data_IF_659712325263
#
_entry.id   IF_659712325263
#
_cell.length_a   1.000
_cell.length_b   1.000
_cell.length_c   1.000
_cell.angle_alpha   90.00
_cell.angle_beta   90.00
_cell.angle_gamma   90.00
#
_symmetry.space_group_name_H-M   'P 1'
#
loop_
_entity.id
_entity.type
_entity.pdbx_description
1 polymer ?
#
# COMPACT_ATOMS: atom_id res chain seq x y z
N UNK A 1 32.02 -15.36 6.82
CA UNK A 1 31.03 -15.06 7.12
C UNK A 1 30.13 -15.41 8.80
N UNK A 2 29.92 -14.34 9.47
CA UNK A 2 29.70 -14.48 10.77
C UNK A 2 28.46 -15.50 11.19
N UNK A 3 28.45 -16.28 11.80
CA UNK A 3 27.17 -17.20 12.06
C UNK A 3 25.56 -16.17 12.03
N UNK A 4 26.04 -15.08 12.75
CA UNK A 4 24.58 -14.23 12.91
C UNK A 4 24.23 -13.80 11.52
N UNK A 5 25.50 -13.44 10.23
CA UNK A 5 24.73 -13.26 9.37
C UNK A 5 24.46 -14.45 9.00
N UNK A 6 24.72 -15.68 8.57
CA UNK A 6 23.62 -16.90 8.28
C UNK A 6 22.18 -16.81 8.73
N UNK A 7 22.28 -17.05 10.05
CA UNK A 7 20.86 -16.56 10.74
C UNK A 7 19.91 -15.55 10.33
N UNK A 8 20.37 -14.37 10.01
CA UNK A 8 19.70 -13.25 9.49
C UNK A 8 19.23 -13.39 8.22
N UNK A 9 19.96 -13.88 7.60
CA UNK A 9 19.58 -14.25 6.02
C UNK A 9 19.08 -15.38 6.05
N UNK A 10 19.18 -16.42 6.86
CA UNK A 10 17.71 -17.94 6.99
C UNK A 10 16.43 -16.64 7.47
N UNK A 11 16.66 -16.01 8.44
CA UNK A 11 15.32 -15.77 8.74
C UNK A 11 14.33 -14.36 7.62
N UNK A 12 15.26 -13.65 7.22
CA UNK A 12 14.85 -12.89 5.75
C UNK A 12 14.26 -13.85 4.72
N UNK A 13 15.70 -15.17 4.29
CA UNK A 13 14.38 -16.20 3.48
C UNK A 13 12.72 -16.52 4.00
N UNK A 14 13.20 -17.07 5.37
CA UNK A 14 11.72 -17.85 5.90
C UNK A 14 10.69 -16.29 5.89
N UNK A 15 10.85 -15.53 5.98
CA UNK A 15 10.03 -14.25 6.28
C UNK A 15 9.63 -13.73 4.81
N UNK A 16 10.54 -13.63 3.86
CA UNK A 16 10.06 -13.68 2.57
C UNK A 16 8.79 -15.27 1.89
N UNK A 17 9.18 -16.05 2.47
CA UNK A 17 8.46 -17.07 1.88
C UNK A 17 6.93 -16.98 2.48
N UNK A 18 6.96 -16.42 3.56
CA UNK A 18 5.87 -15.98 4.18
C UNK A 18 4.55 -15.40 3.28
N UNK A 19 5.94 -13.96 3.02
CA UNK A 19 4.83 -12.92 2.36
C UNK A 19 4.33 -13.76 0.86
N UNK A 20 4.94 -14.73 0.17
CA UNK A 20 4.85 -14.72 -0.88
C UNK A 20 3.82 -16.01 -1.31
N UNK A 21 4.12 -16.33 0.03
CA UNK A 21 2.68 -17.71 -0.17
C UNK A 21 1.45 -17.00 0.24
N UNK A 22 1.69 -16.06 1.68
CA UNK A 22 0.32 -14.72 1.17
C UNK A 22 0.00 -14.39 0.35
N UNK A 23 1.27 -13.81 -0.62
CA UNK A 23 1.00 -13.39 -1.93
C UNK A 23 -0.13 -13.99 -3.18
N UNK A 24 0.23 -15.29 -3.03
CA UNK A 24 -0.03 -16.74 -4.22
C UNK A 24 -1.45 -16.50 -3.55
N UNK A 25 -1.62 -16.73 -2.19
CA UNK A 25 -3.16 -16.83 -1.62
C UNK A 25 -4.27 -16.14 -1.90
N UNK A 26 -3.33 -14.72 -1.54
CA UNK A 26 -4.27 -13.31 -2.16
C UNK A 26 -4.50 -13.27 -3.33
N UNK A 27 -3.84 -13.73 -3.97
CA UNK A 27 -4.17 -13.90 -5.84
C UNK A 27 -5.43 -14.65 -6.05
N UNK A 28 -5.22 -15.65 -5.38
CA UNK A 28 -6.55 -16.78 -6.07
C UNK A 28 -7.80 -16.61 -5.19
N UNK A 29 -7.59 -16.35 -4.15
CA UNK A 29 -8.58 -15.43 -3.28
C UNK A 29 -9.42 -14.17 -3.71
N UNK A 30 -8.28 -13.03 -3.93
CA UNK A 30 -9.18 -12.05 -4.84
C UNK A 30 -9.74 -11.83 -5.96
N UNK A 31 -8.95 -12.85 -6.69
CA UNK A 31 -9.95 -13.15 -8.33
C UNK A 31 -11.47 -13.88 -7.57
N UNK A 32 -10.85 -15.01 -7.19
CA UNK A 32 -11.99 -15.54 -6.85
C UNK A 32 -13.02 -14.79 -6.09
N UNK A 33 -13.26 -14.28 -4.92
CA UNK A 33 -14.25 -13.30 -4.13
C UNK A 33 -14.36 -12.03 -5.76
N UNK A 34 -13.98 -11.31 -5.82
CA UNK A 34 -14.69 -10.61 -6.76
C UNK A 34 -15.33 -10.95 -7.98
N UNK A 35 -15.68 -12.18 -8.56
CA UNK A 35 -16.01 -13.13 -9.19
C UNK A 35 -17.76 -13.64 -8.34
N UNK A 36 -17.41 -14.09 -7.24
CA UNK A 36 -19.00 -14.61 -6.56
C UNK A 36 -19.66 -13.54 -5.94
N UNK A 37 -18.60 -12.11 -5.48
CA UNK A 37 -19.04 -11.12 -4.97
C UNK A 37 -20.25 -10.05 -6.23
N UNK A 38 -19.61 -10.23 -7.46
CA UNK A 38 -20.53 -9.73 -8.51
C UNK A 38 -22.05 -10.60 -8.61
N UNK A 39 -21.49 -12.09 -8.82
CA UNK A 39 -22.92 -13.04 -8.94
C UNK A 39 -23.41 -12.85 -7.62
N UNK A 40 -23.13 -12.72 -6.41
CA UNK A 40 -23.97 -12.80 -5.40
C UNK A 40 -24.59 -11.39 -5.08
N UNK A 41 -24.20 -9.92 -5.07
CA UNK A 41 -24.70 -8.51 -5.04
C UNK A 41 -25.44 -8.30 -6.64
N UNK A 42 -24.87 -8.60 -7.69
CA UNK A 42 -25.29 -8.34 -8.61
C UNK A 42 -24.55 -6.91 -9.19
N UNK A 43 -24.42 -6.79 -10.47
CA UNK A 43 -24.02 -5.52 -10.94
C UNK A 43 -23.91 -4.05 -10.59
N UNK A 44 -25.18 -3.76 -10.04
CA UNK A 44 -25.89 -2.66 -9.83
C UNK A 44 -25.18 -2.44 -7.87
N UNK A 45 -25.76 -3.47 -7.47
CA UNK A 45 -25.00 -3.04 -5.90
C UNK A 45 -23.57 -3.20 -5.86
N UNK A 46 -23.06 -4.10 -6.91
CA UNK A 46 -21.44 -4.22 -6.60
C UNK A 46 -20.55 -2.90 -7.05
N UNK A 47 -21.65 -2.16 -8.10
CA UNK A 47 -21.01 -0.70 -8.36
C UNK A 47 -21.39 0.03 -7.64
N UNK A 48 -22.36 0.11 -7.00
CA UNK A 48 -22.74 1.06 -5.50
C UNK A 48 -21.36 0.85 -4.45
N UNK A 49 -21.01 -0.42 -4.24
CA UNK A 49 -20.20 -0.73 -3.26
C UNK A 49 -19.06 -0.18 -3.86
N UNK A 50 -18.19 0.13 -4.87
CA UNK A 50 -17.03 0.18 -5.30
C UNK A 50 -16.81 1.70 -5.15
N UNK A 51 -17.80 2.29 -5.67
CA UNK A 51 -18.24 3.88 -5.32
C UNK A 51 -18.39 4.63 -4.26
N UNK A 52 -19.13 3.98 -3.36
CA UNK A 52 -18.64 4.25 -1.40
C UNK A 52 -17.17 3.68 -1.32
N UNK A 53 -16.59 2.93 -1.85
CA UNK A 53 -15.50 2.46 -1.58
C UNK A 53 -14.26 3.12 -1.91
N UNK A 54 -14.42 4.08 -3.05
CA UNK A 54 -13.95 4.86 -3.44
C UNK A 54 -13.46 6.16 -2.73
N UNK A 55 -14.48 6.24 -2.21
CA UNK A 55 -14.68 7.80 -1.02
C UNK A 55 -13.60 7.19 0.14
N UNK A 56 -14.07 5.83 0.88
CA UNK A 56 -13.30 5.55 1.22
C UNK A 56 -11.38 5.06 1.19
N UNK A 57 -11.07 4.74 0.02
CA UNK A 57 -10.07 4.87 -0.44
C UNK A 57 -9.12 5.99 0.10
N UNK A 58 -10.14 7.00 -0.20
CA UNK A 58 -9.53 8.43 -0.34
C UNK A 58 -8.92 8.59 1.28
N UNK A 59 -10.08 8.26 1.65
CA UNK A 59 -9.23 8.44 3.15
C UNK A 59 -8.51 7.54 4.27
N UNK A 60 -8.52 6.35 3.30
CA UNK A 60 -7.55 5.56 3.83
C UNK A 60 -5.86 5.64 3.71
N UNK A 61 -5.89 6.42 2.45
CA UNK A 61 -4.79 7.05 2.07
C UNK A 61 -3.79 8.16 3.17
N UNK A 62 -4.02 8.41 4.25
CA UNK A 62 -3.52 9.27 5.45
C UNK A 62 -3.16 8.38 6.19
N UNK A 63 -3.94 6.77 6.45
CA UNK A 63 -3.24 5.53 6.78
C UNK A 63 -2.31 4.85 6.55
N UNK A 64 -1.94 4.96 5.61
CA UNK A 64 -0.49 4.21 4.82
C UNK A 64 0.53 5.22 5.06
N UNK A 65 0.68 7.01 5.20
CA UNK A 65 1.29 7.52 5.59
C UNK A 65 1.89 7.27 6.78
N UNK A 66 1.25 7.33 7.96
CA UNK A 66 1.83 7.36 9.31
C UNK A 66 2.13 5.47 9.45
N UNK A 67 1.78 4.35 8.72
CA UNK A 67 2.16 3.09 9.00
C UNK A 67 3.59 3.12 9.10
N UNK A 68 3.93 3.79 7.56
CA UNK A 68 5.59 3.83 7.32
C UNK A 68 6.27 4.51 8.81
N UNK A 69 6.20 5.46 9.37
CA UNK A 69 6.26 5.84 10.11
C UNK A 69 6.55 5.16 11.49
N UNK A 70 5.46 4.94 11.99
CA UNK A 70 5.10 3.82 12.89
C UNK A 70 5.87 2.82 12.90
N UNK A 71 6.25 2.16 11.77
CA UNK A 71 7.31 0.87 11.11
C UNK A 71 8.32 1.10 11.78
N UNK A 72 8.79 2.64 11.49
CA UNK A 72 10.23 2.79 11.27
C UNK A 72 10.58 3.27 13.09
N UNK A 73 9.65 4.01 13.66
CA UNK A 73 10.10 3.94 15.13
C UNK A 73 10.29 2.60 15.82
N UNK A 74 9.36 2.21 15.74
CA UNK A 74 9.27 0.49 16.47
C UNK A 74 10.61 0.07 16.11
N UNK A 75 10.60 -0.32 14.59
CA UNK A 75 11.93 -0.97 14.55
C UNK A 75 13.32 -0.51 15.08
N UNK A 76 13.43 0.36 15.02
CA UNK A 76 14.29 1.66 15.13
C UNK A 76 14.86 1.59 16.90
N UNK A 77 13.45 1.52 17.51
CA UNK A 77 13.68 1.42 19.19
C UNK A 77 13.55 -0.07 19.52
N UNK A 78 12.92 -0.38 19.15
CA UNK A 78 13.89 -2.33 19.12
C UNK A 78 15.06 -2.67 18.70
N UNK A 79 15.89 -2.17 17.71
CA UNK A 79 17.24 -2.32 17.39
C UNK A 79 18.32 -1.46 18.74
N UNK A 80 17.65 -0.17 19.93
CA UNK A 80 18.63 0.45 20.48
C UNK A 80 18.59 -0.57 21.85
N UNK A 81 17.17 -1.48 22.00
CA UNK A 81 16.97 -2.18 23.18
C UNK A 81 16.46 -1.16 24.45
N UNK A 82 16.07 -0.93 24.42
CA UNK A 82 15.52 -0.04 25.24
C UNK A 82 13.81 0.00 25.47
N UNK A 83 13.44 -0.63 26.16
CA UNK A 83 12.30 -1.19 26.12
C UNK A 83 11.37 -0.68 26.79
N UNK A 84 11.44 0.73 28.02
CA UNK A 84 11.15 2.15 28.20
C UNK A 84 10.69 3.11 27.03
N UNK A 85 11.61 3.50 26.48
CA UNK A 85 11.60 4.30 25.35
C UNK A 85 10.88 3.48 23.98
N UNK A 86 10.54 2.15 23.83
CA UNK A 86 9.75 1.25 22.89
C UNK A 86 8.51 1.87 23.12
N UNK A 87 8.02 0.98 24.52
CA UNK A 87 6.67 1.72 25.20
C UNK A 87 6.22 3.03 24.90
N UNK A 88 7.26 4.10 24.88
CA UNK A 88 6.63 5.63 24.73
C UNK A 88 6.29 5.81 23.13
N UNK A 89 7.35 5.04 22.15
CA UNK A 89 7.23 5.19 21.37
C UNK A 89 5.86 4.79 20.66
N UNK A 90 5.58 3.07 20.92
CA UNK A 90 4.59 2.42 20.67
C UNK A 90 2.94 3.45 21.43
N UNK A 91 2.68 4.19 22.38
CA UNK A 91 1.94 4.72 22.85
C UNK A 91 2.06 6.37 22.35
N UNK A 92 2.83 6.70 21.29
CA UNK A 92 3.04 8.07 21.28
C UNK A 92 2.40 8.01 19.71
N UNK A 93 2.69 6.53 18.84
CA UNK A 93 2.21 6.42 17.60
C UNK A 93 1.02 5.75 17.80
N UNK A 94 0.50 5.09 18.87
CA UNK A 94 -1.09 4.90 18.91
C UNK A 94 -2.21 5.98 19.18
N UNK A 95 -1.58 7.02 20.18
CA UNK A 95 -2.15 8.29 20.22
C UNK A 95 -2.43 8.92 19.06
N UNK A 96 -1.32 9.42 18.42
CA UNK A 96 -0.97 9.71 16.63
C UNK A 96 -2.39 8.82 15.93
N UNK A 97 -2.64 7.57 15.84
CA UNK A 97 -3.52 6.84 15.19
C UNK A 97 -4.69 6.88 15.14
N UNK A 98 -4.98 7.07 16.86
CA UNK A 98 -6.38 7.56 17.15
C UNK A 98 -6.93 8.78 16.90
N UNK A 99 -5.84 9.97 16.80
CA UNK A 99 -6.46 11.34 16.50
C UNK A 99 -6.57 11.37 15.09
N UNK A 100 -5.59 10.50 14.26
CA UNK A 100 -6.23 10.31 12.63
C UNK A 100 -7.32 9.64 12.77
N UNK A 101 -7.59 8.96 13.18
CA UNK A 101 -9.03 8.12 13.05
C UNK A 101 -10.12 8.51 13.64
N UNK A 102 -9.88 9.88 14.41
CA UNK A 102 -10.85 10.51 14.63
C UNK A 102 -11.20 11.77 14.03
N UNK A 103 -9.67 12.67 13.68
CA UNK A 103 -10.68 13.58 12.16
C UNK A 103 -10.58 12.59 10.93
N UNK A 104 -10.21 11.40 10.59
CA UNK A 104 -11.11 10.49 9.63
C UNK A 104 -12.71 10.12 9.35
N UNK A 105 -13.10 10.11 11.08
CA UNK A 105 -14.30 9.54 11.39
C UNK A 105 -14.96 11.21 10.92
N UNK A 106 -14.50 12.46 11.46
CA UNK A 106 -15.14 13.35 11.22
C UNK A 106 -15.76 14.35 10.03
N UNK A 107 -14.08 13.86 9.25
CA UNK A 107 -14.37 14.17 7.93
C UNK A 107 -15.05 13.35 6.70
N UNK A 108 -15.36 11.82 7.24
CA UNK A 108 -16.40 11.08 6.73
C UNK A 108 -17.80 11.30 7.25
N UNK A 109 -18.18 12.02 8.00
CA UNK A 109 -19.31 12.05 8.92
C UNK A 109 -19.57 13.53 8.11
N UNK A 110 -18.67 13.93 7.84
CA UNK A 110 -19.28 15.45 7.30
C UNK A 110 -19.09 15.77 5.44
N UNK A 111 -18.20 15.84 5.19
CA UNK A 111 -17.35 16.20 3.95
C UNK A 111 -18.07 14.57 2.64
N UNK A 112 -18.07 13.51 4.13
CA UNK A 112 -18.14 12.61 3.27
C UNK A 112 -19.25 12.16 3.06
N UNK A 113 -20.09 12.49 4.07
CA UNK A 113 -21.60 11.93 4.16
C UNK A 113 -22.47 12.96 2.75
N UNK A 114 -21.86 14.09 3.26
CA UNK A 114 -22.10 15.22 2.44
C UNK A 114 -22.49 14.79 0.65
N UNK A 115 -20.88 14.26 0.41
CA UNK A 115 -20.43 14.02 -0.90
C UNK A 115 -21.74 12.41 -1.30
N UNK A 116 -21.40 11.90 -0.29
CA UNK A 116 -22.22 10.47 -0.99
C UNK A 116 -23.80 10.88 -1.10
N UNK A 117 -24.47 12.17 -0.19
CA UNK A 117 -25.72 11.92 -0.77
C UNK A 117 -26.25 13.37 -1.45
N UNK A 118 -25.40 14.07 -1.66
CA UNK A 118 -25.55 15.17 -2.81
C UNK A 118 -24.89 15.03 -3.91
N UNK A 119 -23.90 14.33 -4.20
CA UNK A 119 -23.10 13.96 -5.53
C UNK A 119 -22.92 13.15 -6.47
N UNK A 120 -22.69 12.21 -5.45
CA UNK A 120 -23.33 10.48 -5.88
C UNK A 120 -24.81 10.49 -6.68
N UNK A 121 -25.11 9.83 -7.90
CA UNK A 121 -26.09 9.99 -8.58
C UNK A 121 -26.34 7.86 -7.80
N UNK A 122 -27.20 8.31 -6.84
CA UNK A 122 -27.40 6.83 -6.68
C UNK A 122 -28.76 6.71 -6.31
N UNK A 123 -29.51 5.54 -7.09
CA UNK A 123 -31.13 5.58 -7.26
C UNK A 123 -31.73 5.57 -5.89
N UNK A 124 -32.35 6.45 -5.63
CA UNK A 124 -33.52 6.76 -4.31
C UNK A 124 -33.85 5.52 -3.35
N UNK A 125 -34.02 4.14 -4.60
CA UNK A 125 -34.64 2.83 -3.35
C UNK A 125 -33.55 2.20 -2.52
N UNK A 126 -32.14 2.38 -3.08
CA UNK A 126 -30.88 2.53 -2.69
C UNK A 126 -30.03 3.25 -1.88
N UNK A 127 -30.84 4.19 -1.38
CA UNK A 127 -29.65 5.22 -0.72
C UNK A 127 -29.84 5.46 0.92
N UNK A 128 -30.33 4.30 1.06
CA UNK A 128 -30.45 3.80 2.12
C UNK A 128 -29.64 2.87 2.49
N UNK A 129 -29.48 1.85 2.01
CA UNK A 129 -28.46 0.63 1.43
C UNK A 129 -27.24 1.39 1.59
N UNK A 130 -26.55 2.39 0.54
CA UNK A 130 -25.75 3.74 0.24
C UNK A 130 -25.31 3.91 1.70
N UNK A 131 -25.86 4.73 2.20
CA UNK A 131 -25.58 5.21 3.45
C UNK A 131 -25.04 4.44 4.28
N UNK A 132 -25.94 3.23 4.78
CA UNK A 132 -25.84 2.17 5.57
C UNK A 132 -24.46 1.37 5.22
N UNK A 133 -24.00 0.86 4.25
CA UNK A 133 -22.84 0.92 3.95
C UNK A 133 -21.49 1.49 3.71
N UNK A 134 -21.79 3.04 3.92
CA UNK A 134 -20.95 4.16 4.23
C UNK A 134 -20.58 4.00 4.96
N UNK A 135 -21.46 4.31 6.26
CA UNK A 135 -21.37 4.15 8.23
C UNK A 135 -20.47 3.07 8.22
N UNK A 136 -20.98 1.56 7.84
CA UNK A 136 -20.48 0.67 8.47
C UNK A 136 -18.54 0.26 7.95
N UNK A 137 -18.37 0.76 6.21
CA UNK A 137 -16.93 1.16 5.90
C UNK A 137 -16.23 2.43 6.35
N UNK A 138 -17.18 3.45 7.01
CA UNK A 138 -15.94 4.27 7.99
C UNK A 138 -15.66 3.86 9.35
N UNK A 139 -16.69 3.53 9.77
CA UNK A 139 -16.39 2.97 11.49
C UNK A 139 -15.39 1.50 11.05
N UNK A 140 -15.27 0.44 9.89
CA UNK A 140 -14.23 0.13 9.55
C UNK A 140 -12.93 0.39 9.45
N UNK A 141 -12.90 1.34 8.76
CA UNK A 141 -11.42 2.63 8.48
C UNK A 141 -11.12 2.59 9.45
N UNK A 142 -11.70 3.07 10.69
CA UNK A 142 -11.53 3.68 11.92
C UNK A 142 -10.94 2.72 12.44
N UNK A 143 -11.28 1.68 12.77
CA UNK A 143 -10.86 0.31 13.16
C UNK A 143 -9.28 -0.14 12.09
N UNK A 144 -9.39 0.29 11.14
CA UNK A 144 -8.33 -0.32 10.28
C UNK A 144 -7.12 0.62 10.79
N UNK A 145 -7.42 1.80 10.92
CA UNK A 145 -6.64 3.09 11.31
C UNK A 145 -5.74 2.99 12.81
N UNK A 146 -6.66 2.38 13.78
CA UNK A 146 -6.24 1.75 15.10
C UNK A 146 -5.61 1.04 15.50
N UNK A 147 -5.63 0.14 14.27
CA UNK A 147 -5.31 -1.66 13.98
C UNK A 147 -3.84 -1.51 13.40
N UNK A 148 -3.13 -0.47 13.12
CA UNK A 148 -1.98 -0.23 12.64
C UNK A 148 -0.45 -0.31 13.29
N UNK A 149 -0.94 0.39 14.34
CA UNK A 149 0.11 0.40 15.18
C UNK A 149 0.28 -0.95 15.91
N UNK A 150 -0.68 -1.80 15.80
CA UNK A 150 -0.48 -3.09 16.10
C UNK A 150 0.62 -4.23 14.95
N UNK A 151 -0.29 -3.91 14.07
CA UNK A 151 1.03 -4.34 12.75
C UNK A 151 2.17 -4.23 12.63
N UNK A 152 2.57 -2.92 12.70
CA UNK A 152 3.41 -2.57 12.72
C UNK A 152 4.67 -3.06 13.90
N UNK A 153 4.29 -3.28 14.90
CA UNK A 153 4.91 -3.96 15.65
C UNK A 153 4.85 -5.35 15.65
N UNK A 154 4.07 -6.58 15.37
CA UNK A 154 3.96 -7.87 14.61
C UNK A 154 5.16 -7.73 13.29
N UNK A 155 5.32 -6.85 12.10
CA UNK A 155 6.17 -6.41 11.48
C UNK A 155 7.77 -6.08 12.37
N UNK A 156 8.03 -4.90 12.69
CA UNK A 156 8.99 -4.77 13.54
C UNK A 156 9.49 -5.76 14.44
N UNK A 157 9.15 -6.93 15.19
CA UNK A 157 9.88 -8.41 15.45
C UNK A 157 9.54 -9.22 14.50
N UNK A 158 9.25 -8.75 13.05
CA UNK A 158 10.14 -9.61 12.26
C UNK A 158 9.23 -11.17 12.34
N UNK A 159 7.69 -11.05 12.94
CA UNK A 159 6.79 -11.80 12.91
C UNK A 159 5.91 -11.85 11.42
N UNK A 160 6.53 -12.92 10.52
CA UNK A 160 6.22 -12.66 9.17
C UNK A 160 5.34 -13.44 8.71
N UNK A 161 5.42 -14.57 9.33
CA UNK A 161 4.54 -15.69 10.07
C UNK A 161 3.33 -15.46 10.19
N UNK A 162 2.81 -14.53 11.67
CA UNK A 162 1.99 -14.29 11.79
C UNK A 162 0.89 -13.52 11.31
N UNK A 163 1.43 -12.35 10.64
CA UNK A 163 1.08 -11.24 10.32
C UNK A 163 0.27 -11.65 8.30
N UNK A 164 0.64 -12.94 7.73
CA UNK A 164 0.84 -13.56 6.94
C UNK A 164 -0.35 -14.23 7.55
N UNK A 165 -0.25 -15.44 7.99
CA UNK A 165 -1.75 -16.56 8.57
C UNK A 165 -2.91 -15.19 9.27
N UNK A 166 -2.42 -14.15 9.95
CA UNK A 166 -3.60 -13.12 10.01
C UNK A 166 -4.43 -12.69 9.07
N UNK A 167 -3.28 -11.78 8.07
CA UNK A 167 -3.98 -11.55 6.47
C UNK A 167 -4.86 -12.78 6.06
N UNK A 168 -4.35 -13.80 6.06
CA UNK A 168 -5.07 -14.93 4.78
C UNK A 168 -6.05 -15.01 5.92
N UNK A 169 -6.47 -15.16 7.14
CA UNK A 169 -7.55 -15.50 7.83
C UNK A 169 -8.56 -14.30 7.37
N UNK A 170 -8.53 -13.17 7.72
CA UNK A 170 -9.05 -11.77 7.07
C UNK A 170 -9.24 -12.35 5.61
N UNK A 171 -8.57 -12.54 4.87
CA UNK A 171 -9.57 -12.77 3.34
C UNK A 171 -10.36 -13.98 3.13
N UNK A 172 -9.95 -15.12 4.19
CA UNK A 172 -10.64 -16.08 3.99
C UNK A 172 -12.32 -16.25 4.70
N UNK A 173 -12.40 -15.14 6.11
CA UNK A 173 -13.58 -14.84 6.44
C UNK A 173 -14.19 -14.02 5.27
N UNK A 174 -14.07 -12.64 4.51
CA UNK A 174 -14.08 -12.13 3.41
C UNK A 174 -14.95 -12.65 2.58
N UNK A 175 -13.89 -14.29 2.30
CA UNK A 175 -14.50 -14.79 1.09
C UNK A 175 -15.84 -15.32 1.91
N UNK A 176 -15.83 -16.29 2.81
CA UNK A 176 -17.15 -16.81 3.59
C UNK A 176 -18.02 -16.60 3.52
N UNK A 177 -18.06 -15.17 3.74
CA UNK A 177 -19.29 -13.78 3.82
C UNK A 177 -20.21 -13.94 2.51
N UNK A 178 -18.80 -13.66 1.46
CA UNK A 178 -19.82 -13.60 0.14
C UNK A 178 -20.54 -14.97 -0.36
N UNK A 179 -19.42 -15.98 0.33
CA UNK A 179 -20.11 -17.42 -0.01
C UNK A 179 -22.00 -17.76 0.58
N UNK A 180 -21.89 -16.81 1.99
CA UNK A 180 -22.83 -16.84 2.52
C UNK A 180 -24.13 -16.05 2.15
N UNK A 181 -23.93 -14.88 1.58
CA UNK A 181 -24.60 -14.42 0.90
C UNK A 181 -25.41 -14.76 -0.49
N UNK A 182 -25.41 -16.27 -1.08
CA UNK A 182 -25.62 -17.07 -2.14
C UNK A 182 -27.16 -17.25 -1.31
N UNK A 183 -27.30 -18.02 -0.19
CA UNK A 183 -28.04 -18.27 0.80
C UNK A 183 -29.30 -17.29 1.57
N UNK A 184 -29.01 -16.16 1.78
CA UNK A 184 -29.74 -15.06 2.36
C UNK A 184 -30.55 -14.57 1.74
N UNK A 185 -32.01 -14.64 1.96
CA UNK A 185 -32.89 -13.60 1.22
C UNK A 185 -32.75 -12.71 1.17
N UNK A 186 -32.25 -11.84 1.97
CA UNK A 186 -32.96 -10.38 2.93
C UNK A 186 -31.48 -9.64 1.96
N UNK A 187 -31.79 -8.11 2.25
CA UNK A 187 -31.02 -7.43 1.05
C UNK A 187 -29.28 -7.38 2.00
N UNK A 188 -28.77 -8.01 0.42
CA UNK A 188 -27.37 -8.91 0.25
C UNK A 188 -26.36 -8.14 0.66
N UNK A 189 -26.47 -6.37 0.01
CA UNK A 189 -25.51 -5.04 0.55
C UNK A 189 -25.28 -5.46 1.62
N UNK A 190 -26.72 -4.69 2.19
CA UNK A 190 -27.06 -4.52 3.51
C UNK A 190 -26.26 -5.43 4.82
N UNK A 191 -26.23 -6.48 4.21
CA UNK A 191 -25.90 -7.99 4.70
C UNK A 191 -24.21 -8.00 4.95
N UNK A 192 -23.65 -8.15 3.53
CA UNK A 192 -22.74 -7.75 3.34
C UNK A 192 -21.33 -7.05 4.02
N UNK A 193 -22.28 -5.79 4.05
CA UNK A 193 -21.98 -4.86 4.83
C UNK A 193 -21.60 -4.76 6.52
N UNK A 194 -22.71 -5.80 6.81
CA UNK A 194 -22.69 -5.85 8.38
C UNK A 194 -21.79 -7.14 8.79
N UNK A 195 -21.66 -7.96 8.34
CA UNK A 195 -20.75 -9.03 8.17
C UNK A 195 -19.75 -8.30 7.61
N UNK A 196 -18.92 -8.02 6.91
CA UNK A 196 -17.62 -7.37 6.39
C UNK A 196 -17.12 -6.16 7.55
N UNK A 197 -18.06 -5.68 8.37
CA UNK A 197 -18.08 -4.66 9.86
C UNK A 197 -17.25 -5.40 11.14
N UNK A 198 -18.22 -6.88 11.21
CA UNK A 198 -17.92 -7.45 11.79
C UNK A 198 -16.68 -8.16 11.84
N UNK A 199 -16.12 -8.70 10.82
CA UNK A 199 -14.85 -9.27 10.51
C UNK A 199 -14.23 -8.37 10.96
N UNK A 200 -14.09 -6.70 10.64
CA UNK A 200 -13.36 -5.83 11.12
C UNK A 200 -12.77 -6.15 12.59
N UNK A 201 -13.98 -5.66 13.30
CA UNK A 201 -13.87 -6.01 14.85
C UNK A 201 -13.27 -7.33 15.10
N UNK A 202 -13.53 -8.31 14.60
CA UNK A 202 -12.83 -9.58 15.26
C UNK A 202 -11.37 -9.24 14.74
N UNK A 203 -10.89 -8.93 13.58
CA UNK A 203 -9.57 -8.90 13.05
C UNK A 203 -8.76 -8.03 14.29
N UNK A 204 -9.33 -6.75 14.24
CA UNK A 204 -8.94 -5.89 15.59
C UNK A 204 -8.41 -6.15 16.72
N UNK A 205 -9.54 -6.98 17.02
CA UNK A 205 -9.40 -7.72 19.16
C UNK A 205 -8.43 -9.12 18.38
N UNK A 206 -8.24 -9.48 17.41
CA UNK A 206 -7.53 -10.46 17.40
C UNK A 206 -5.78 -10.12 17.29
N UNK A 207 -5.37 -9.22 16.21
CA UNK A 207 -4.12 -8.21 16.43
C UNK A 207 -3.92 -7.97 17.99
N UNK A 208 -4.69 -7.29 18.45
CA UNK A 208 -4.71 -6.27 19.66
C UNK A 208 -4.93 -7.29 20.89
N UNK A 209 -5.40 -8.42 20.86
CA UNK A 209 -5.03 -9.30 21.83
C UNK A 209 -3.50 -10.57 21.62
N UNK A 210 -3.16 -10.63 20.08
CA UNK A 210 -1.71 -11.17 20.10
C UNK A 210 -0.77 -10.25 20.61
N UNK A 211 -0.73 -9.00 20.39
CA UNK A 211 0.00 -7.99 20.44
C UNK A 211 -0.03 -7.75 22.13
N UNK A 212 -0.61 -7.79 22.97
CA UNK A 212 -0.60 -7.27 24.21
C UNK A 212 -0.21 -8.64 25.18
N UNK A 213 -0.28 -9.82 24.40
CA UNK A 213 0.15 -11.04 24.82
C UNK A 213 1.53 -11.44 24.60
N UNK A 214 2.24 -10.82 23.36
CA UNK A 214 3.48 -11.37 23.17
C UNK A 214 4.18 -10.14 23.12
N UNK A 215 3.63 -8.81 23.23
CA UNK A 215 4.82 -7.30 23.03
C UNK A 215 4.61 -6.97 24.19
N UNK A 216 5.83 -6.30 25.13
CA UNK A 216 5.24 -5.83 26.50
C UNK A 216 4.92 -4.20 26.16
N UNK A 217 5.66 -3.77 25.00
CA UNK A 217 5.61 -2.02 24.47
C UNK A 217 3.78 -2.11 24.17
N UNK A 218 3.33 -3.43 24.01
CA UNK A 218 1.63 -2.94 23.16
C UNK A 218 0.59 -2.43 24.28
N UNK A 219 1.14 -2.35 25.43
CA UNK A 219 0.15 -2.00 26.34
C UNK A 219 0.62 -0.50 26.51
N UNK A 220 -0.42 0.26 25.76
CA UNK A 220 -0.41 1.90 25.96
C UNK A 220 -0.70 2.76 27.51
N UNK A 221 0.41 3.73 27.43
CA UNK A 221 0.29 4.33 28.64
C UNK A 221 0.38 5.55 28.25
N UNK A 222 -0.81 6.91 28.39
CA UNK A 222 -0.78 8.31 28.09
C UNK A 222 0.54 8.59 28.51
N UNK A 223 1.54 9.09 27.92
CA UNK A 223 2.61 9.71 28.57
C UNK A 223 3.07 11.29 27.26
N UNK A 224 2.67 12.22 27.65
CA UNK A 224 3.14 13.28 26.48
C UNK A 224 4.37 13.45 26.57
N UNK A 225 5.22 13.26 25.23
CA UNK A 225 6.66 13.25 24.91
C UNK A 225 6.67 13.92 24.17
N UNK A 226 6.98 15.41 24.35
CA UNK A 226 6.62 17.03 23.03
C UNK A 226 7.49 16.08 21.97
N UNK A 227 9.04 16.42 22.43
CA UNK A 227 9.88 16.39 21.72
C UNK A 227 9.96 14.56 20.65
N UNK A 228 9.32 13.63 21.23
CA UNK A 228 9.10 12.31 20.50
C UNK A 228 7.73 12.56 18.99
N UNK A 229 6.57 13.36 20.15
CA UNK A 229 5.65 13.76 18.90
C UNK A 229 5.75 14.48 17.82
N UNK A 230 6.98 15.21 18.25
CA UNK A 230 7.35 16.34 17.03
C UNK A 230 8.26 15.64 16.30
N UNK A 231 9.21 14.88 16.58
CA UNK A 231 9.92 14.02 15.59
C UNK A 231 8.89 13.19 14.61
N UNK A 232 7.96 12.29 15.32
CA UNK A 232 7.49 11.60 14.40
C UNK A 232 6.59 12.27 13.34
N UNK A 233 5.90 13.51 14.02
CA UNK A 233 4.93 14.12 12.83
C UNK A 233 6.23 15.17 12.04
N UNK A 234 7.32 15.27 12.45
CA UNK A 234 8.29 15.94 11.76
C UNK A 234 8.51 14.81 10.22
N UNK A 235 9.03 13.89 10.63
CA UNK A 235 8.96 12.28 9.86
C UNK A 235 8.29 12.37 8.83
N UNK A 236 6.43 11.97 9.38
CA UNK A 236 5.63 11.98 8.70
C UNK A 236 5.00 12.93 7.44
N UNK A 237 5.22 14.11 8.29
CA UNK A 237 4.90 15.48 7.32
C UNK A 237 6.01 15.30 5.98
N UNK A 238 7.12 15.58 6.34
CA UNK A 238 7.73 15.53 4.94
C UNK A 238 7.79 13.86 3.80
N UNK A 239 7.29 12.59 4.26
CA UNK A 239 6.89 12.05 3.71
C UNK A 239 5.37 12.14 3.23
N UNK A 240 4.64 12.80 3.67
CA UNK A 240 3.16 13.14 3.27
C UNK A 240 3.77 13.82 1.92
N UNK A 241 4.55 14.88 1.94
CA UNK A 241 4.77 15.91 0.43
C UNK A 241 5.76 14.79 -0.82
N UNK A 242 6.66 14.33 -0.29
CA UNK A 242 6.69 13.00 -1.31
C UNK A 242 5.36 11.96 -1.78
N UNK A 243 4.81 11.71 -1.08
CA UNK A 243 3.78 10.83 -1.40
C UNK A 243 2.66 11.27 -1.98
N UNK A 244 2.07 12.51 -1.34
CA UNK A 244 0.97 13.40 -2.54
C UNK A 244 2.39 13.46 -3.44
N UNK A 245 3.23 14.48 -3.68
CA UNK A 245 3.41 14.25 -5.30
C UNK A 245 3.70 13.23 -6.02
N UNK A 246 3.93 12.14 -5.64
CA UNK A 246 3.84 10.84 -6.45
C UNK A 246 2.62 10.25 -6.90
N UNK A 247 1.25 10.82 -5.72
CA UNK A 247 0.25 10.71 -6.16
C UNK A 247 -0.37 11.25 -7.39
N UNK A 248 -0.22 12.93 -7.25
CA UNK A 248 -0.26 13.63 -7.97
C UNK A 248 0.16 13.44 -9.39
N UNK A 249 1.26 13.42 -9.67
CA UNK A 249 2.15 12.91 -10.97
C UNK A 249 1.08 11.85 -11.75
N UNK A 250 0.71 10.36 -10.98
CA UNK A 250 -0.46 9.34 -11.40
C UNK A 250 -1.57 9.80 -11.81
N UNK A 251 -1.83 10.37 -10.86
CA UNK A 251 -3.63 10.65 -11.54
C UNK A 251 -3.42 12.10 -12.56
N UNK A 252 -2.41 12.99 -12.22
CA UNK A 252 -2.08 14.21 -13.22
C UNK A 252 -1.89 13.73 -15.03
N UNK A 253 -1.13 12.25 -14.52
CA UNK A 253 -0.78 11.74 -16.15
C UNK A 253 -1.84 11.44 -16.37
N UNK A 254 -3.22 10.75 -15.72
CA UNK A 254 -3.91 10.38 -16.43
C UNK A 254 -5.05 10.99 -16.82
N UNK A 255 -4.86 12.57 -16.09
CA UNK A 255 -6.11 13.59 -16.67
C UNK A 255 -5.43 14.00 -18.27
N UNK A 256 -4.20 14.06 -17.64
CA UNK A 256 -3.53 14.73 -18.79
C UNK A 256 -3.53 13.55 -20.54
N UNK A 257 -3.39 12.25 -20.43
CA UNK A 257 -3.92 11.42 -21.52
C UNK A 257 -5.51 11.41 -21.38
N UNK A 258 -6.10 11.54 -20.57
CA UNK A 258 -7.54 12.07 -21.34
C UNK A 258 -7.61 13.34 -21.76
N UNK A 259 -7.47 14.16 -21.47
CA UNK A 259 -7.40 15.73 -22.09
C UNK A 259 -7.24 15.48 -23.62
N UNK A 260 -5.47 14.69 -23.71
CA UNK A 260 -5.33 14.64 -25.45
C UNK A 260 -5.76 13.61 -26.34
N UNK A 261 -5.81 12.47 -25.22
CA UNK A 261 -6.32 10.95 -26.24
C UNK A 261 -7.83 10.79 -25.87
N UNK A 262 -8.16 8.86 -26.22
CA UNK A 262 -9.57 9.15 -25.37
C UNK A 262 -9.01 8.30 -24.16
N UNK A 263 -10.82 8.01 -24.14
CA UNK A 263 -10.50 6.67 -22.97
C UNK A 263 -9.95 5.57 -22.96
N UNK A 264 -9.49 4.99 -24.63
CA UNK A 264 -9.18 4.00 -24.54
C UNK A 264 -7.55 3.98 -24.29
N UNK A 265 -6.95 4.87 -24.61
CA UNK A 265 -4.95 4.87 -24.16
C UNK A 265 -5.78 4.96 -22.32
N UNK A 266 -6.34 5.80 -21.50
CA UNK A 266 -6.60 5.53 -20.37
C UNK A 266 -6.64 3.83 -19.65
N UNK A 267 -7.97 3.16 -20.87
CA UNK A 267 -8.10 1.80 -20.69
C UNK A 267 -6.57 1.27 -20.55
N UNK A 268 -5.55 1.11 -21.56
CA UNK A 268 -4.15 1.32 -21.78
C UNK A 268 -3.36 1.28 -20.76
N UNK A 269 -3.63 2.39 -20.12
CA UNK A 269 -2.96 2.55 -18.84
C UNK A 269 -3.28 1.79 -17.69
N UNK A 270 -4.49 1.80 -17.38
CA UNK A 270 -5.20 0.91 -16.27
C UNK A 270 -4.82 -0.56 -16.29
N UNK A 271 -4.79 -1.22 -17.83
CA UNK A 271 -4.24 -2.80 -17.77
C UNK A 271 -2.56 -2.54 -17.09
N UNK A 272 -1.95 -1.59 -18.07
CA UNK A 272 0.04 -1.60 -17.83
C UNK A 272 0.12 -1.39 -15.71
N UNK A 273 -1.15 -0.50 -15.44
CA UNK A 273 -0.92 -0.23 -13.95
C UNK A 273 -0.69 -1.37 -12.88
N UNK A 274 -2.14 -2.59 -13.98
CA UNK A 274 -2.39 -3.73 -13.25
C UNK A 274 -1.49 -4.75 -13.28
N UNK A 275 -0.56 -5.06 -14.73
CA UNK A 275 0.43 -6.21 -14.58
C UNK A 275 1.67 -5.55 -13.93
N UNK A 276 1.94 -4.07 -13.59
CA UNK A 276 3.05 -3.66 -12.85
C UNK A 276 2.80 -3.99 -11.66
N UNK A 277 1.72 -4.06 -10.86
CA UNK A 277 1.34 -4.08 -9.58
C UNK A 277 1.40 -5.62 -8.97
N UNK A 278 1.37 -6.03 -10.32
CA UNK A 278 1.37 -7.95 -9.93
C UNK A 278 3.13 -7.87 -9.77
N UNK A 279 3.74 -7.53 -11.16
CA UNK A 279 5.16 -8.00 -10.85
C UNK A 279 5.84 -7.13 -10.04
N UNK A 280 5.53 -6.21 -9.26
CA UNK A 280 6.61 -4.91 -8.11
C UNK A 280 5.83 -5.80 -7.13
N UNK A 281 4.72 -6.34 -7.10
CA UNK A 281 4.29 -7.23 -5.62
C UNK A 281 5.56 -8.29 -5.22
N UNK A 282 6.27 -8.72 -5.87
CA UNK A 282 7.76 -9.86 -5.80
C UNK A 282 8.28 -9.29 -5.20
N UNK A 283 8.84 -8.47 -5.30
CA UNK A 283 9.88 -7.17 -4.93
C UNK A 283 9.60 -6.37 -4.29
N UNK A 284 8.18 -5.87 -3.34
CA UNK A 284 7.83 -5.34 -2.54
C UNK A 284 7.95 -6.18 -1.65
N UNK A 285 7.13 -7.47 -1.07
CA UNK A 285 7.14 -8.57 -0.26
C UNK A 285 8.65 -8.80 -0.13
N UNK A 286 9.33 -8.77 -0.97
CA UNK A 286 11.27 -9.35 -0.25
C UNK A 286 11.63 -8.00 0.76
N UNK A 287 11.02 -6.99 0.04
CA UNK A 287 11.61 -5.56 0.87
C UNK A 287 11.06 -5.68 2.15
N UNK A 288 9.74 -5.90 2.24
CA UNK A 288 8.95 -5.96 3.23
C UNK A 288 9.97 -6.71 4.57
N UNK A 289 10.24 -7.87 4.13
CA UNK A 289 10.42 -8.95 4.79
C UNK A 289 12.51 -8.10 5.24
N UNK A 290 13.02 -7.59 4.21
CA UNK A 290 14.29 -6.45 4.43
C UNK A 290 14.57 -5.69 5.18
N UNK A 291 13.39 -5.29 4.77
CA UNK A 291 13.23 -3.57 5.90
C UNK A 291 13.42 -3.62 7.55
N UNK A 292 12.91 -4.27 8.14
CA UNK A 292 13.70 -4.31 9.64
C UNK A 292 15.01 -4.56 10.27
N UNK A 293 15.41 -5.40 9.38
CA UNK A 293 17.10 -5.47 9.37
C UNK A 293 17.85 -4.56 9.14
N UNK A 294 17.54 -3.24 7.67
CA UNK A 294 18.33 -2.70 7.69
C UNK A 294 17.78 -1.41 9.29
N UNK A 295 17.02 -1.12 9.45
CA UNK A 295 16.25 0.03 10.73
C UNK A 295 17.22 -0.50 11.59
N UNK A 296 17.04 -1.94 11.84
CA UNK A 296 18.04 -2.64 13.23
C UNK A 296 19.59 -2.52 12.99
N UNK A 297 20.04 -2.36 12.15
CA UNK A 297 21.64 -2.41 11.60
C UNK A 297 21.69 -0.62 12.02
N UNK A 298 20.85 -0.06 11.47
CA UNK A 298 21.17 1.81 11.84
C UNK A 298 20.85 1.24 13.35
N UNK A 299 19.70 0.92 13.85
CA UNK A 299 19.85 1.62 15.06
C UNK A 299 20.49 1.09 15.91
N UNK A 300 21.44 0.17 15.98
CA UNK A 300 23.09 -0.65 16.70
C UNK A 300 24.23 0.20 15.87
N UNK A 301 24.33 1.07 14.92
CA UNK A 301 25.39 1.82 14.72
C UNK A 301 26.00 1.03 13.61
N UNK A 302 26.63 -0.51 13.25
CA UNK A 302 26.15 -1.18 12.40
C UNK A 302 25.98 -0.45 10.80
N UNK A 303 26.66 0.31 10.37
CA UNK A 303 26.57 0.97 9.18
C UNK A 303 27.03 0.04 7.53
N UNK A 304 28.59 -0.56 7.99
CA UNK A 304 29.08 -1.24 7.28
C UNK A 304 27.77 -2.47 6.59
N UNK A 305 27.39 -3.00 8.01
CA UNK A 305 26.87 -4.22 7.56
C UNK A 305 25.23 -3.73 7.15
N UNK A 306 24.64 -2.39 7.39
CA UNK A 306 23.62 -1.80 6.94
C UNK A 306 23.68 -1.64 5.29
N UNK A 307 24.67 -1.10 4.95
CA UNK A 307 25.45 -1.09 3.58
C UNK A 307 25.19 -2.25 2.66
N UNK A 308 25.69 -2.98 2.96
CA UNK A 308 26.37 -4.35 2.50
C UNK A 308 24.81 -5.33 2.12
N UNK A 309 23.70 -5.14 2.73
CA UNK A 309 22.36 -5.87 3.56
C UNK A 309 21.50 -4.27 1.96
N UNK A 310 21.75 -3.68 1.99
CA UNK A 310 21.26 -2.49 0.90
C UNK A 310 21.52 -2.76 -0.20
N UNK A 311 22.89 -3.20 -0.50
CA UNK A 311 23.17 -3.55 -1.65
C UNK A 311 23.17 -4.76 -1.80
N UNK A 312 23.20 -5.70 -0.98
CA UNK A 312 22.29 -6.99 -1.42
C UNK A 312 20.74 -6.97 -2.22
N UNK A 313 20.72 -6.40 -1.42
CA UNK A 313 18.69 -6.10 -1.41
C UNK A 313 18.24 -5.61 -2.37
N UNK A 314 19.17 -4.80 -3.14
CA UNK A 314 19.32 -4.10 -4.75
C UNK A 314 19.43 -5.00 -5.70
N UNK A 315 20.49 -5.67 -5.54
CA UNK A 315 20.86 -6.86 -6.83
C UNK A 315 19.72 -7.91 -6.93
N UNK A 316 19.18 -8.39 -5.37
CA UNK A 316 18.16 -9.86 -5.08
C UNK A 316 17.01 -8.89 -5.74
N UNK A 317 16.44 -7.76 -5.47
CA UNK A 317 15.37 -7.43 -6.32
C UNK A 317 15.23 -7.02 -7.29
N UNK A 318 16.41 -7.00 -8.22
CA UNK A 318 16.69 -6.87 -9.47
C UNK A 318 16.48 -7.72 -10.01
N UNK A 319 17.30 -9.26 -9.52
CA UNK A 319 17.02 -10.51 -10.11
C UNK A 319 15.41 -11.16 -9.98
N UNK A 320 14.79 -10.44 -8.91
CA UNK A 320 13.51 -11.41 -9.13
C UNK A 320 12.46 -10.53 -9.44
N UNK A 321 13.13 -9.18 -10.12
CA UNK A 321 12.29 -8.21 -10.82
C UNK A 321 12.64 -9.04 -12.38
N UNK A 322 13.79 -9.53 -12.77
CA UNK A 322 14.09 -9.94 -14.06
C UNK A 322 13.54 -11.73 -14.33
N UNK A 323 13.50 -11.87 -13.12
CA UNK A 323 12.79 -13.31 -13.23
C UNK A 323 11.12 -13.20 -13.35
N UNK A 324 10.46 -12.21 -13.23
CA UNK A 324 9.18 -12.32 -13.29
C UNK A 324 8.56 -11.64 -14.57
N UNK A 325 9.59 -10.12 -14.52
CA UNK A 325 9.40 -9.36 -15.73
C UNK A 325 10.01 -9.22 -16.97
N UNK A 326 10.51 -10.00 -17.21
CA UNK A 326 11.40 -10.72 -18.30
C UNK A 326 10.55 -11.67 -19.50
N UNK A 327 9.99 -12.75 -19.03
CA UNK A 327 8.97 -13.37 -19.41
C UNK A 327 7.76 -12.73 -19.86
N UNK A 328 7.44 -11.73 -19.21
CA UNK A 328 6.07 -10.73 -19.03
C UNK A 328 6.40 -9.57 -20.13
N UNK A 329 7.69 -9.11 -20.43
CA UNK A 329 8.27 -8.49 -21.34
C UNK A 329 8.61 -8.77 -22.82
N UNK A 330 9.05 -10.42 -22.85
CA UNK A 330 9.24 -10.96 -23.64
C UNK A 330 7.83 -11.20 -24.32
N UNK A 331 7.10 -12.06 -23.25
CA UNK A 331 5.73 -12.65 -24.34
C UNK A 331 4.42 -11.43 -23.87
N UNK A 332 4.71 -10.48 -23.83
CA UNK A 332 3.35 -9.01 -22.96
C UNK A 332 2.21 -9.69 -24.08
N UNK A 333 2.56 -9.76 -25.64
CA UNK A 333 1.58 -9.69 -26.50
C UNK A 333 0.72 -11.04 -26.30
N UNK A 334 1.35 -11.98 -26.24
CA UNK A 334 0.86 -13.52 -26.04
C UNK A 334 -0.09 -13.67 -24.45
N UNK A 335 0.33 -13.03 -23.66
CA UNK A 335 -0.05 -12.80 -22.00
C UNK A 335 -1.10 -11.68 -22.51
N UNK A 336 -1.23 -10.89 -22.56
CA UNK A 336 -2.42 -10.40 -22.90
C UNK A 336 -3.62 -10.37 -23.91
N UNK A 337 -3.13 -10.89 -24.87
CA UNK A 337 -4.11 -12.08 -25.42
C UNK A 337 -5.06 -12.79 -24.75
N UNK A 338 -4.41 -13.67 -24.29
CA UNK A 338 -4.71 -14.80 -23.31
C UNK A 338 -5.78 -14.36 -22.18
N UNK A 339 -5.06 -12.92 -21.74
CA UNK A 339 -6.28 -12.82 -20.74
C UNK A 339 -7.39 -12.17 -21.04
N UNK A 340 -7.50 -10.88 -21.83
CA UNK A 340 -8.01 -10.15 -22.48
C UNK A 340 -9.11 -10.49 -23.56
N UNK A 341 -8.02 -11.76 -24.49
CA UNK A 341 -9.15 -11.67 -25.76
C UNK A 341 -8.12 -10.99 -26.84
N UNK A 342 -8.83 -9.15 -27.11
CA UNK A 342 -8.26 -8.57 -27.41
C UNK A 342 -7.36 -7.93 -26.81
N UNK A 343 -6.39 -7.33 -27.65
CA UNK A 343 -4.84 -6.57 -27.51
C UNK A 343 -5.57 -4.85 -27.66
N UNK A 344 -5.80 -4.23 -26.60
CA UNK A 344 -6.08 -2.21 -26.72
C UNK A 344 -4.95 -2.08 -27.31
N UNK A 345 -4.87 -0.96 -28.09
CA UNK A 345 -3.94 0.12 -28.52
C UNK A 345 -3.44 0.24 -27.11
N UNK A 346 -1.84 0.76 -27.58
CA UNK A 346 -0.55 1.05 -26.75
C UNK A 346 -0.59 0.28 -25.25
N UNK A 347 -1.34 -1.09 -25.07
CA UNK A 347 -0.86 -1.50 -24.28
C UNK A 347 -0.10 -2.30 -23.62
N UNK A 348 0.68 -2.74 -24.86
CA UNK A 348 1.80 -3.73 -25.21
C UNK A 348 2.73 -2.52 -24.88
N UNK A 349 3.09 -1.31 -25.59
CA UNK A 349 4.23 -0.39 -25.35
C UNK A 349 4.10 0.24 -23.64
N UNK A 350 2.91 0.69 -22.93
CA UNK A 350 2.88 0.50 -22.03
C UNK A 350 3.15 -0.12 -20.78
N UNK A 351 3.12 -1.44 -20.78
CA UNK A 351 3.56 -2.69 -19.95
C UNK A 351 5.03 -2.35 -20.17
N UNK A 352 5.55 -2.62 -21.64
CA UNK A 352 6.88 -2.34 -21.95
C UNK A 352 7.76 -1.42 -21.33
N UNK A 353 7.47 -0.34 -21.04
CA UNK A 353 8.00 0.76 -20.46
C UNK A 353 7.83 0.75 -18.84
N UNK A 354 6.81 0.23 -18.48
CA UNK A 354 7.11 0.45 -17.27
C UNK A 354 6.92 -0.68 -16.52
N UNK A 355 7.30 -1.62 -16.95
CA UNK A 355 8.83 -2.53 -16.86
C UNK A 355 9.90 -2.54 -16.60
N UNK A 356 10.63 -1.64 -17.14
CA UNK A 356 12.02 -1.09 -17.41
C UNK A 356 11.70 0.12 -16.34
N UNK A 357 10.64 0.64 -15.93
CA UNK A 357 10.48 2.31 -14.78
C UNK A 357 10.26 1.14 -13.70
N UNK A 358 9.76 -0.23 -13.64
CA UNK A 358 10.14 -0.86 -12.12
C UNK A 358 11.10 -1.25 -12.18
N UNK A 359 12.50 -1.70 -12.99
CA UNK A 359 13.43 -2.11 -12.67
C UNK A 359 14.29 -1.24 -11.85
N UNK A 360 14.50 0.05 -12.29
CA UNK A 360 14.99 1.25 -11.90
C UNK A 360 14.30 1.26 -10.00
N UNK A 361 13.14 1.16 -9.92
CA UNK A 361 12.31 1.16 -8.69
C UNK A 361 13.14 0.40 -7.80
N UNK A 362 13.16 -1.32 -8.24
CA UNK A 362 13.64 -2.18 -7.60
C UNK A 362 15.22 -1.88 -7.12
N UNK A 363 15.72 -1.03 -7.31
CA UNK A 363 16.98 -1.05 -7.27
C UNK A 363 17.26 0.07 -6.26
N UNK A 364 15.78 1.13 -6.34
CA UNK A 364 15.65 2.21 -5.57
C UNK A 364 15.12 1.99 -3.95
N UNK A 365 13.92 0.72 -4.41
CA UNK A 365 13.64 0.84 -3.00
C UNK A 365 14.47 0.37 -1.92
N UNK A 366 15.29 -0.67 -1.70
CA UNK A 366 16.53 -0.90 -0.35
C UNK A 366 17.26 0.68 -0.73
N UNK A 367 17.56 1.08 -1.11
CA UNK A 367 18.55 2.86 -1.29
C UNK A 367 17.15 3.64 -0.24
N UNK A 368 15.92 3.38 -0.87
CA UNK A 368 15.06 4.69 -0.10
C UNK A 368 14.84 3.87 1.54
N UNK A 369 14.66 2.76 1.73
CA UNK A 369 14.70 2.19 2.74
C UNK A 369 16.12 2.45 3.86
N UNK A 370 17.01 2.64 3.44
CA UNK A 370 18.47 2.92 3.86
C UNK A 370 18.16 4.83 4.17
N UNK A 371 17.64 5.34 3.69
CA UNK A 371 17.21 6.88 3.60
C UNK A 371 15.73 6.77 4.84
N UNK A 372 15.37 6.43 5.13
CA UNK A 372 14.04 6.03 5.82
C UNK A 372 14.68 5.55 7.26
N UNK A 373 16.07 4.69 7.42
CA UNK A 373 16.21 4.38 8.50
C UNK A 373 16.85 5.94 9.71
N UNK A 374 17.70 6.28 8.28
CA UNK A 374 18.48 7.95 8.81
C UNK A 374 17.27 8.98 9.50
N UNK A 375 16.09 8.65 8.75
CA UNK A 375 14.79 9.66 8.92
C UNK A 375 15.17 11.27 8.78
N UNK A 376 15.95 11.32 8.35
CA UNK A 376 16.24 12.57 7.58
C UNK A 376 15.65 12.93 6.89
N UNK A 377 14.12 13.00 5.97
CA UNK A 377 13.15 12.69 5.10
C UNK A 377 13.16 14.12 4.16
N UNK A 378 13.40 15.06 4.70
CA UNK A 378 13.19 16.82 4.10
C UNK A 378 13.93 16.92 2.81
N UNK A 379 15.02 16.76 2.43
CA UNK A 379 15.83 16.58 1.42
C UNK A 379 15.31 15.38 0.25
N UNK A 380 15.19 14.50 0.66
CA UNK A 380 14.86 13.00 -0.20
C UNK A 380 13.79 13.33 -0.35
N UNK A 381 12.76 13.75 0.12
CA UNK A 381 11.05 13.99 -0.37
C UNK A 381 11.21 15.68 -0.96
N UNK A 382 11.69 16.07 -1.06
CA UNK A 382 11.76 17.78 -1.87
C UNK A 382 12.52 17.34 -3.22
N UNK A 383 13.55 16.31 -3.41
CA UNK A 383 14.17 16.36 -4.63
C UNK A 383 13.33 15.64 -5.29
N UNK A 384 12.75 14.26 -4.79
CA UNK A 384 11.73 13.22 -5.38
C UNK A 384 10.63 14.01 -6.01
N UNK A 385 9.67 14.67 -4.45
CA UNK A 385 8.71 15.65 -5.03
C UNK A 385 8.88 16.35 -6.24
N UNK A 386 10.01 17.13 -6.32
CA UNK A 386 10.13 18.06 -7.51
C UNK A 386 10.65 17.12 -9.05
N UNK A 387 10.68 15.96 -8.59
CA UNK A 387 11.05 15.13 -10.16
C UNK A 387 9.62 14.60 -10.46
N UNK A 388 9.04 14.15 -9.61
CA UNK A 388 7.45 13.83 -9.71
C UNK A 388 6.86 14.68 -10.27
N UNK A 389 6.50 16.32 -9.76
CA UNK A 389 5.68 17.38 -10.12
C UNK A 389 6.34 17.57 -11.52
N UNK A 390 8.08 17.73 -11.99
CA UNK A 390 8.03 18.34 -13.02
C UNK A 390 7.66 17.33 -14.32
N UNK A 391 7.40 16.21 -14.13
CA UNK A 391 7.10 14.93 -15.18
C UNK A 391 5.52 16.13 -15.82
N UNK A 392 4.97 16.30 -14.92
CA UNK A 392 3.46 16.53 -15.40
C UNK A 392 3.66 18.14 -16.39
N UNK A 393 4.28 19.24 -16.66
CA UNK A 393 4.52 19.93 -18.01
C UNK A 393 5.11 19.19 -18.19
N UNK A 394 6.79 18.74 -18.43
CA UNK A 394 6.97 18.36 -19.61
C UNK A 394 6.34 17.46 -20.18
N UNK A 395 5.85 16.53 -19.49
CA UNK A 395 5.03 15.48 -20.54
C UNK A 395 3.72 16.24 -20.72
N UNK A 396 3.09 17.17 -20.15
CA UNK A 396 2.07 18.53 -21.36
C UNK A 396 2.19 19.05 -22.39
N UNK A 397 3.78 19.66 -21.73
CA UNK A 397 4.08 20.43 -23.42
C UNK A 397 4.62 19.32 -24.61
N UNK A 398 5.31 18.00 -23.99
CA UNK A 398 5.89 17.21 -25.48
C UNK A 398 4.36 16.76 -25.89
N UNK A 399 2.89 16.67 -25.25
CA UNK A 399 1.70 16.27 -25.42
C UNK A 399 1.31 17.23 -26.80
N UNK A 400 1.39 18.26 -25.97
CA UNK A 400 1.14 19.92 -27.09
C UNK A 400 1.71 19.76 -28.23
N UNK A 401 2.82 19.59 -28.50
CA UNK A 401 3.74 19.36 -29.27
C UNK A 401 3.66 18.04 -30.22
N UNK A 402 2.33 17.66 -29.95
CA UNK A 402 2.11 16.43 -31.00
C UNK A 402 2.21 14.85 -30.73
N UNK A 403 3.01 14.96 -29.53
CA UNK A 403 4.01 13.63 -29.03
C UNK A 403 2.49 12.35 -28.82
N UNK A 404 2.98 11.15 -29.04
CA UNK A 404 2.40 10.26 -28.96
C UNK A 404 1.98 9.52 -27.63
N UNK A 405 1.03 9.22 -26.96
CA UNK A 405 0.37 9.01 -25.58
C UNK A 405 2.03 8.09 -25.07
N UNK A 406 2.75 7.61 -26.31
CA UNK A 406 3.97 6.70 -25.64
C UNK A 406 5.17 7.31 -24.63
N UNK A 407 5.00 8.83 -25.01
CA UNK A 407 5.59 10.01 -24.45
C UNK A 407 5.57 10.37 -22.76
N UNK A 408 4.44 10.14 -22.70
CA UNK A 408 4.74 9.98 -21.04
C UNK A 408 5.02 8.91 -20.33
N UNK A 409 5.34 7.71 -20.56
CA UNK A 409 5.72 6.79 -19.64
C UNK A 409 7.69 7.17 -20.34
N UNK A 410 7.62 7.71 -21.45
CA UNK A 410 9.65 7.93 -21.75
C UNK A 410 9.62 8.90 -20.75
N UNK A 411 9.39 10.65 -20.66
CA UNK A 411 9.03 10.94 -20.11
C UNK A 411 9.41 10.36 -17.96
N UNK A 412 8.84 9.40 -17.90
CA UNK A 412 8.72 8.87 -16.35
C UNK A 412 9.73 8.29 -16.23
N UNK A 413 10.14 7.41 -17.06
CA UNK A 413 11.85 6.56 -17.75
C UNK A 413 13.06 7.45 -17.19
N UNK A 414 12.83 8.75 -17.75
CA UNK A 414 13.86 9.47 -17.61
C UNK A 414 14.41 10.38 -16.08
N UNK A 415 12.89 10.90 -15.97
CA UNK A 415 12.73 11.70 -15.10
C UNK A 415 13.48 11.03 -13.42
N UNK A 416 13.03 9.63 -13.61
CA UNK A 416 13.09 8.44 -12.02
C UNK A 416 14.61 8.74 -11.96
N UNK A 417 15.36 8.03 -13.42
CA UNK A 417 17.24 8.19 -12.18
C UNK A 417 18.07 8.97 -12.11
N UNK A 418 17.10 10.05 -13.25
CA UNK A 418 17.62 12.00 -12.30
C UNK A 418 17.16 11.95 -10.80
N UNK A 419 16.63 11.77 -10.19
CA UNK A 419 15.79 11.74 -9.27
C UNK A 419 16.48 11.00 -8.18
N UNK A 420 16.94 10.19 -8.58
CA UNK A 420 17.77 9.05 -7.98
C UNK A 420 19.61 9.40 -7.60
N UNK A 421 19.95 10.63 -8.64
CA UNK A 421 21.27 10.97 -8.88
C UNK A 421 21.62 11.90 -7.77
N UNK A 422 20.26 12.59 -7.48
CA UNK A 422 20.09 13.85 -6.72
C UNK A 422 20.15 13.59 -5.46
#
# INVERSE_FOLDING_TARGET
MSTQTTDNNKRIAKNTLYLYLRMLVFLFLGLFTARVTINALGVHDYGLMNVVGGVMGFLGYFSSLLSQGTSRFLTVGLGKGDSKQLRNIFSACGTIHIALALVTLLLGETVGLWFVNYKLTIDPDRMFAANYIYQLSLFSSFLGIIQTPYIASITAHEKMSTFAFMSILDAAFKLIIVFMLLYIDADKLIMYSTFYFGVSILMFFMYRIYCLRKFEECNMHLRWDVPLYKEIWNYVGWNAIGTFAFMANSQGITILLNLFFSTVVNAARGIATTVSRQVSGFVINFQTAVRPQIFKLYAVGDYDRMNHLICNSAKYSSYLLMLVGLPVFIKTEFLIKLWLGNIPEYVVPFIKLTLIELFFRAIDFPIGDGIHAFGKMKLPNLTSSFAYLAILPLTYVCLKMGATPITSYIVACFAFPMALAC
#
